data_IF_112470749538
#
_entry.id   IF_112470749538
#
_cell.length_a   1.000
_cell.length_b   1.000
_cell.length_c   1.000
_cell.angle_alpha   90.00
_cell.angle_beta   90.00
_cell.angle_gamma   90.00
#
_symmetry.space_group_name_H-M   'P 1'
#
loop_
_entity.id
_entity.type
_entity.pdbx_description
1 polymer ?
#
# COMPACT_ATOMS: atom_id res chain seq x y z
N UNK A 1 39.88 -0.08 -28.32
CA UNK A 1 37.99 -0.24 -28.00
C UNK A 1 37.96 -0.75 -26.84
N UNK A 2 37.22 -0.02 -25.55
CA UNK A 2 36.90 -0.71 -24.37
C UNK A 2 35.53 -0.44 -24.17
N UNK A 3 35.05 -1.60 -24.13
CA UNK A 3 33.53 -1.89 -23.70
C UNK A 3 33.50 -1.63 -22.03
N UNK A 4 32.90 -0.42 -21.90
CA UNK A 4 32.89 -0.08 -20.51
C UNK A 4 31.06 -0.85 -20.78
N UNK A 5 31.27 -1.86 -19.95
CA UNK A 5 29.82 -2.93 -19.34
C UNK A 5 29.29 -2.18 -18.12
N UNK A 6 28.87 -1.04 -18.57
CA UNK A 6 28.21 -0.57 -17.68
C UNK A 6 27.02 -1.26 -17.43
N UNK A 7 27.03 -2.09 -16.32
CA UNK A 7 25.75 -2.71 -15.92
C UNK A 7 25.07 -1.82 -15.19
N UNK A 8 23.82 -1.28 -15.86
CA UNK A 8 22.96 -0.64 -15.19
C UNK A 8 22.23 -1.48 -13.98
N UNK A 9 22.81 -0.75 -12.69
CA UNK A 9 22.35 -0.76 -11.11
C UNK A 9 20.64 -0.99 -11.59
N UNK A 10 19.53 -1.68 -11.47
CA UNK A 10 18.61 -1.41 -10.86
C UNK A 10 18.10 -0.40 -9.87
N UNK A 11 17.81 0.62 -9.93
CA UNK A 11 17.30 1.66 -8.72
C UNK A 11 16.33 0.40 -7.37
N UNK A 12 17.57 0.42 -6.53
CA UNK A 12 16.63 -0.58 -5.71
C UNK A 12 15.97 0.57 -4.45
N UNK A 13 15.29 0.64 -4.26
CA UNK A 13 14.30 1.70 -2.86
C UNK A 13 14.95 0.41 -1.45
N UNK A 14 15.23 1.13 -0.24
CA UNK A 14 15.20 0.66 0.54
C UNK A 14 14.96 1.66 1.75
N UNK A 15 14.13 1.06 2.72
CA UNK A 15 13.66 1.35 3.85
C UNK A 15 14.45 1.28 5.22
N UNK A 16 14.67 1.99 6.27
CA UNK A 16 14.99 1.54 7.62
C UNK A 16 13.92 1.49 8.15
N UNK A 17 14.51 0.60 9.37
CA UNK A 17 13.53 -0.13 10.30
C UNK A 17 13.87 0.23 11.63
N UNK A 18 13.40 0.74 12.53
CA UNK A 18 13.71 0.85 14.02
C UNK A 18 12.82 -0.08 14.67
N UNK A 19 13.24 -0.83 15.65
CA UNK A 19 12.26 -1.74 16.66
C UNK A 19 12.07 -1.34 17.42
N UNK A 20 12.30 -0.03 17.92
CA UNK A 20 11.85 0.32 19.15
C UNK A 20 9.86 1.37 18.59
N UNK A 21 10.08 1.36 17.51
CA UNK A 21 9.14 2.06 16.86
C UNK A 21 8.36 1.51 15.88
N UNK A 22 8.73 0.27 15.37
CA UNK A 22 7.78 -0.35 14.55
C UNK A 22 6.21 -0.42 14.56
N UNK A 23 5.68 -0.52 15.65
CA UNK A 23 3.63 -0.27 15.94
C UNK A 23 3.59 0.95 15.58
N UNK A 24 4.51 2.07 15.73
CA UNK A 24 4.06 3.30 15.56
C UNK A 24 4.09 3.92 13.64
N UNK A 25 5.95 3.27 13.32
CA UNK A 25 5.54 3.32 11.70
C UNK A 25 4.75 2.67 11.36
N UNK A 26 4.00 1.05 11.38
CA UNK A 26 3.02 0.43 11.19
C UNK A 26 1.85 1.44 11.38
N UNK A 27 1.35 2.03 11.89
CA UNK A 27 0.40 2.67 12.24
C UNK A 27 0.66 3.89 11.38
N UNK A 28 1.54 4.60 11.46
CA UNK A 28 1.64 5.96 10.08
C UNK A 28 2.02 5.90 8.93
N UNK A 29 2.25 4.55 8.54
CA UNK A 29 2.23 3.86 7.12
C UNK A 29 0.58 3.29 6.78
N UNK A 30 0.18 2.74 7.63
CA UNK A 30 -1.59 2.63 7.53
C UNK A 30 -2.58 3.63 7.28
N UNK A 31 -2.43 5.17 7.97
CA UNK A 31 -2.93 5.92 8.38
C UNK A 31 -2.67 6.83 6.72
N UNK A 32 -1.26 6.75 6.29
CA UNK A 32 -0.80 7.47 4.94
C UNK A 32 -1.29 6.63 3.78
N UNK A 33 -0.91 5.33 4.03
CA UNK A 33 -1.80 4.59 2.64
C UNK A 33 -3.53 4.68 2.58
N UNK A 34 -4.04 4.56 3.77
CA UNK A 34 -5.24 4.80 3.80
C UNK A 34 -5.79 6.33 3.08
N UNK A 35 -5.18 7.37 4.00
CA UNK A 35 -5.44 8.93 3.41
C UNK A 35 -5.28 9.03 1.83
N UNK A 36 -4.01 8.13 1.33
CA UNK A 36 -3.90 8.53 -0.22
C UNK A 36 -5.25 7.46 -1.46
N UNK A 37 -5.36 6.56 -0.52
CA UNK A 37 -6.94 6.00 -1.37
C UNK A 37 -7.36 6.26 -1.00
N UNK A 38 -8.14 7.07 0.22
CA UNK A 38 -9.98 7.70 -0.05
C UNK A 38 -9.79 9.01 -1.00
N UNK A 39 -8.67 9.07 -1.40
CA UNK A 39 -8.41 10.60 -2.69
C UNK A 39 -8.90 10.03 -3.89
N UNK A 40 -8.99 8.41 -4.23
CA UNK A 40 -9.22 7.81 -5.32
C UNK A 40 -10.79 7.72 -5.35
N UNK A 41 -11.40 7.71 -6.94
CA UNK A 41 -12.78 7.36 -6.30
C UNK A 41 -12.53 5.74 -6.27
N UNK A 42 -13.97 4.77 -5.00
CA UNK A 42 -13.99 4.44 -4.66
C UNK A 42 -14.10 2.74 -5.15
N UNK A 43 -14.25 2.47 -6.16
CA UNK A 43 -13.55 1.31 -6.85
C UNK A 43 -12.19 0.91 -7.46
N UNK A 44 -11.96 2.38 -7.74
CA UNK A 44 -10.72 2.33 -8.33
C UNK A 44 -9.33 2.38 -7.17
N UNK A 45 -9.68 2.69 -5.52
CA UNK A 45 -8.80 2.70 -4.68
C UNK A 45 -9.57 0.73 -4.03
N UNK A 46 -10.55 0.19 -4.57
CA UNK A 46 -10.90 -1.15 -4.40
C UNK A 46 -9.77 -2.11 -4.82
N UNK A 47 -9.81 -1.70 -5.82
CA UNK A 47 -9.46 -2.53 -6.94
C UNK A 47 -7.56 -2.45 -6.96
N UNK A 48 -7.04 -0.96 -6.74
CA UNK A 48 -5.85 -1.12 -6.00
C UNK A 48 -5.37 -2.26 -4.98
N UNK A 49 -6.46 -2.16 -3.48
CA UNK A 49 -5.76 -3.02 -2.82
C UNK A 49 -6.38 -4.31 -2.92
N UNK A 50 -6.96 -4.91 -4.04
CA UNK A 50 -7.00 -6.13 -4.26
C UNK A 50 -6.14 -7.06 -5.25
N UNK A 51 -5.44 -5.72 -6.35
CA UNK A 51 -3.86 -6.03 -6.98
C UNK A 51 -2.97 -6.02 -5.74
N UNK A 52 -2.68 -5.67 -4.59
CA UNK A 52 -1.41 -5.74 -3.55
C UNK A 52 -1.80 -7.12 -3.48
N UNK A 53 -2.72 -7.48 -3.39
CA UNK A 53 -2.71 -9.16 -2.46
C UNK A 53 -3.20 -9.97 -3.24
N UNK A 54 -3.29 -9.95 -4.71
CA UNK A 54 -3.04 -11.31 -5.55
C UNK A 54 -1.72 -11.20 -6.10
N UNK A 55 -0.60 -10.73 -5.63
CA UNK A 55 0.43 -10.43 -6.17
C UNK A 55 1.58 -10.86 -5.33
N UNK A 56 0.68 -10.90 -4.36
CA UNK A 56 2.01 -11.40 -3.01
C UNK A 56 1.86 -12.61 -2.08
N UNK A 57 3.01 -13.62 -1.65
CA UNK A 57 2.62 -14.99 -0.90
C UNK A 57 2.66 -14.55 0.71
N UNK A 58 2.74 -13.04 0.78
CA UNK A 58 3.48 -12.26 1.90
C UNK A 58 1.87 -12.46 2.62
N UNK A 59 1.72 -13.05 3.95
CA UNK A 59 0.18 -13.07 5.14
C UNK A 59 0.82 -11.36 5.80
N UNK A 60 1.32 -10.36 6.13
CA UNK A 60 1.45 -9.39 6.23
C UNK A 60 0.72 -8.12 5.69
N UNK A 61 1.12 -8.36 4.20
CA UNK A 61 0.32 -7.57 3.27
C UNK A 61 -0.63 -7.57 3.04
N UNK A 62 -1.12 -9.25 3.00
CA UNK A 62 -3.03 -9.43 2.41
C UNK A 62 -3.35 -9.39 3.83
N UNK A 63 -3.03 -9.44 5.14
CA UNK A 63 -3.64 -8.25 5.89
C UNK A 63 -3.81 -7.11 6.13
N UNK A 64 -3.05 -6.28 6.02
CA UNK A 64 -2.93 -4.94 5.19
C UNK A 64 -3.83 -4.58 4.50
N UNK A 65 -3.96 -5.51 3.19
CA UNK A 65 -4.78 -4.78 2.46
C UNK A 65 -6.25 -5.44 3.12
N UNK A 66 -6.84 -6.31 3.69
CA UNK A 66 -8.15 -6.57 4.33
C UNK A 66 -8.39 -5.52 4.83
N UNK A 67 -7.30 -4.81 6.09
CA UNK A 67 -7.85 -3.78 7.22
C UNK A 67 -8.12 -2.77 6.19
N UNK A 68 -7.23 -2.64 5.26
CA UNK A 68 -7.37 -1.36 4.04
C UNK A 68 -9.21 -1.50 3.38
N UNK A 69 -9.02 -2.19 2.98
CA UNK A 69 -10.71 -2.69 2.19
C UNK A 69 -11.50 -2.38 3.34
N UNK A 70 -11.57 -2.87 4.21
CA UNK A 70 -12.49 -2.98 5.54
C UNK A 70 -12.73 -1.42 6.21
N UNK A 71 -11.40 -0.94 6.13
CA UNK A 71 -11.65 0.42 6.32
C UNK A 71 -12.40 1.65 5.25
N UNK A 72 -12.12 1.37 4.31
CA UNK A 72 -12.71 1.80 3.25
C UNK A 72 -14.15 1.51 2.78
N UNK A 73 -14.98 0.64 3.35
CA UNK A 73 -16.24 0.03 3.13
C UNK A 73 -16.84 0.62 3.93
N UNK A 74 -16.12 0.62 5.18
CA UNK A 74 -16.92 1.43 6.78
C UNK A 74 -16.93 2.76 6.41
N UNK A 75 -16.36 3.48 5.56
CA UNK A 75 -16.32 5.15 5.28
C UNK A 75 -16.74 4.89 4.45
N UNK A 76 -17.32 4.63 3.55
CA UNK A 76 -18.35 4.81 2.33
C UNK A 76 -19.35 4.67 2.89
N UNK A 77 -20.06 6.18 2.71
CA UNK A 77 -21.39 6.30 3.14
C UNK A 77 -22.22 5.52 2.19
N UNK A 78 -23.55 4.95 2.38
CA UNK A 78 -24.48 4.71 1.61
C UNK A 78 -25.02 5.99 0.67
N UNK A 79 -24.52 6.46 -0.43
CA UNK A 79 -25.24 7.86 -1.11
C UNK A 79 -26.66 7.54 -1.04
N UNK A 80 -27.54 8.45 -0.27
CA UNK A 80 -28.43 8.72 0.25
C UNK A 80 -28.69 9.20 -1.45
N UNK A 81 -29.40 8.41 -2.45
CA UNK A 81 -30.23 9.32 -3.96
C UNK A 81 -31.25 9.97 -3.32
N UNK A 82 -30.90 11.35 -3.37
CA UNK A 82 -32.10 12.58 -2.89
C UNK A 82 -32.44 12.71 -4.80
#
# INVERSE_FOLDING_TARGET
>A
MNEQNTAGSKPSVTFSCDDAHVCEEMIALKTFVFSILRTLPHEVSIEAVRNLVGNSNNPVLTRLCTEMTDAMLATSLPTQKN
#
